data_IF_937040845733
#
_entry.id   IF_937040845733
#
_cell.length_a   1.000
_cell.length_b   1.000
_cell.length_c   1.000
_cell.angle_alpha   90.00
_cell.angle_beta   90.00
_cell.angle_gamma   90.00
#
_symmetry.space_group_name_H-M   'P 1'
#
loop_
_entity.id
_entity.type
_entity.pdbx_description
1 polymer ?
#
# COMPACT_ATOMS: atom_id res chain seq x y z
N UNK A 1 -10.47 -24.92 -11.60
CA UNK A 1 -9.47 -24.97 -11.34
C UNK A 1 -9.13 -24.26 -9.50
N UNK A 2 -8.77 -25.29 -8.36
CA UNK A 2 -8.53 -24.67 -7.39
C UNK A 2 -7.77 -23.28 -7.00
N UNK A 3 -7.93 -22.63 -6.24
CA UNK A 3 -7.08 -21.54 -5.65
C UNK A 3 -5.95 -21.92 -5.39
N UNK A 4 -5.37 -22.99 -4.75
CA UNK A 4 -3.65 -23.41 -4.58
C UNK A 4 -3.42 -23.69 -5.93
N UNK A 5 -3.98 -24.20 -6.73
CA UNK A 5 -3.48 -24.44 -8.33
C UNK A 5 -3.16 -23.65 -9.21
N UNK A 6 -4.07 -21.99 -9.06
CA UNK A 6 -3.87 -20.65 -9.77
C UNK A 6 -2.59 -20.34 -9.53
N UNK A 7 -2.38 -20.21 -7.61
CA UNK A 7 -1.27 -19.49 -6.68
C UNK A 7 -0.30 -20.57 -7.12
N UNK A 8 0.15 -21.73 -7.06
CA UNK A 8 1.26 -22.51 -7.72
C UNK A 8 2.10 -22.20 -9.46
N UNK A 9 0.49 -22.06 -10.35
CA UNK A 9 0.96 -21.53 -11.58
C UNK A 9 1.35 -20.04 -12.01
N UNK A 10 0.86 -19.15 -10.89
CA UNK A 10 1.68 -17.84 -10.57
C UNK A 10 2.54 -17.52 -9.99
N UNK A 11 3.16 -18.19 -8.81
CA UNK A 11 4.58 -18.48 -8.37
C UNK A 11 5.76 -19.03 -9.27
N UNK A 12 5.16 -19.89 -10.43
CA UNK A 12 5.86 -20.40 -11.32
C UNK A 12 6.44 -19.40 -12.56
N UNK A 13 6.01 -18.58 -12.37
CA UNK A 13 6.03 -17.20 -13.69
C UNK A 13 7.00 -16.45 -13.26
N UNK A 14 8.11 -15.60 -14.44
CA UNK A 14 9.24 -14.67 -13.77
C UNK A 14 8.54 -14.04 -12.82
N UNK A 15 9.34 -13.53 -12.28
CA UNK A 15 9.01 -12.22 -11.45
C UNK A 15 8.66 -10.83 -12.45
N UNK A 16 8.74 -9.90 -13.44
CA UNK A 16 8.18 -9.44 -14.54
C UNK A 16 6.72 -10.08 -14.34
N UNK A 17 6.86 -11.22 -14.71
CA UNK A 17 5.11 -11.58 -15.61
C UNK A 17 4.43 -11.50 -14.17
N UNK A 18 4.60 -12.16 -13.16
CA UNK A 18 4.01 -12.09 -12.23
C UNK A 18 3.57 -10.87 -11.31
N UNK A 19 4.71 -9.50 -11.58
CA UNK A 19 4.53 -8.34 -11.05
C UNK A 19 3.46 -7.82 -12.33
N UNK A 20 3.52 -7.74 -13.36
CA UNK A 20 2.11 -7.81 -14.50
C UNK A 20 1.08 -8.25 -13.86
N UNK A 21 0.62 -10.03 -13.33
CA UNK A 21 -0.56 -10.85 -12.98
C UNK A 21 -1.12 -9.73 -11.47
N UNK A 22 0.02 -9.36 -10.59
CA UNK A 22 -0.23 -9.07 -9.52
C UNK A 22 -1.23 -7.67 -9.60
N UNK A 23 -0.74 -6.91 -10.60
CA UNK A 23 -1.01 -5.64 -10.62
C UNK A 23 -2.68 -5.60 -11.69
N UNK A 24 -2.43 -6.29 -12.46
CA UNK A 24 -3.98 -6.59 -13.35
C UNK A 24 -5.36 -7.12 -12.45
N UNK A 25 -4.51 -8.27 -11.40
CA UNK A 25 -5.88 -8.52 -10.49
C UNK A 25 -6.15 -7.31 -9.40
N UNK A 26 -5.12 -7.02 -8.84
CA UNK A 26 -5.76 -5.32 -7.92
C UNK A 26 -6.34 -4.54 -8.69
N UNK A 27 -6.20 -4.18 -9.95
CA UNK A 27 -7.04 -3.23 -11.01
C UNK A 27 -8.19 -3.63 -10.82
N UNK A 28 -8.21 -4.97 -11.57
CA UNK A 28 -9.63 -5.76 -11.27
C UNK A 28 -10.74 -5.86 -10.47
N UNK A 29 -10.00 -5.80 -9.16
CA UNK A 29 -11.22 -5.82 -8.14
C UNK A 29 -11.74 -4.14 -8.13
N UNK A 30 -13.31 -4.58 -7.47
CA UNK A 30 -13.99 -3.49 -7.24
C UNK A 30 -13.13 -2.59 -6.64
N UNK A 31 -13.12 -1.06 -6.39
CA UNK A 31 -12.53 -0.08 -5.56
C UNK A 31 -12.83 -0.86 -4.04
N UNK A 32 -12.20 -1.41 -3.61
CA UNK A 32 -12.63 -1.96 -2.11
C UNK A 32 -11.07 -2.44 -1.61
N UNK A 33 -10.58 -0.72 -2.00
CA UNK A 33 -9.82 -0.98 -0.47
C UNK A 33 -10.71 0.91 -0.13
N UNK A 34 -12.32 0.83 0.00
CA UNK A 34 -12.90 1.00 0.25
C UNK A 34 -12.81 0.54 2.10
N UNK A 35 -11.79 0.65 3.04
CA UNK A 35 -11.69 0.65 4.32
C UNK A 35 -13.23 1.09 4.73
N UNK A 36 -13.86 0.37 5.92
CA UNK A 36 -14.93 0.46 6.34
C UNK A 36 -15.23 1.77 6.77
N UNK A 37 -14.43 2.85 7.17
CA UNK A 37 -14.18 3.70 7.50
C UNK A 37 -13.34 4.97 6.83
N UNK A 38 -13.32 4.55 5.55
CA UNK A 38 -12.07 5.15 4.49
C UNK A 38 -10.90 5.63 4.61
N UNK A 39 -10.56 4.94 5.76
CA UNK A 39 -9.03 5.26 6.37
C UNK A 39 -9.20 5.99 7.70
N UNK A 40 -10.56 6.29 8.23
CA UNK A 40 -10.35 7.73 8.80
C UNK A 40 -9.93 6.59 10.39
N UNK A 41 -9.77 5.64 11.01
CA UNK A 41 -9.18 5.36 12.29
C UNK A 41 -7.71 5.19 12.03
N UNK A 42 -7.23 4.70 10.97
CA UNK A 42 -5.91 4.97 10.87
C UNK A 42 -5.47 6.10 10.80
N UNK A 43 -5.63 7.60 10.03
CA UNK A 43 -5.77 8.56 9.88
C UNK A 43 -6.07 9.27 11.08
N UNK A 44 -6.62 8.81 12.25
CA UNK A 44 -6.80 9.44 13.57
C UNK A 44 -5.33 8.73 14.55
N UNK A 45 -5.23 7.76 14.43
CA UNK A 45 -4.62 6.60 14.66
C UNK A 45 -2.72 7.38 14.91
N UNK A 46 -2.68 7.44 13.40
CA UNK A 46 -1.62 8.21 13.20
C UNK A 46 -0.96 9.61 13.58
N UNK A 47 -2.14 10.58 13.59
CA UNK A 47 -2.27 12.08 13.95
C UNK A 47 -1.91 11.87 15.70
N UNK A 48 -2.90 10.92 16.56
CA UNK A 48 -2.64 10.94 17.87
C UNK A 48 -0.95 10.48 18.39
N UNK A 49 -0.04 9.97 17.36
CA UNK A 49 1.49 9.24 17.34
C UNK A 49 2.56 10.66 16.86
N UNK A 50 2.00 11.59 16.35
CA UNK A 50 2.68 12.47 15.73
C UNK A 50 2.23 13.16 17.04
N UNK A 51 1.17 13.67 17.23
CA UNK A 51 1.32 14.62 18.47
C UNK A 51 1.94 13.99 19.76
N UNK A 52 1.79 12.97 19.95
CA UNK A 52 2.55 12.36 21.03
C UNK A 52 3.98 12.33 20.58
N UNK A 53 4.68 11.88 19.76
CA UNK A 53 5.72 12.35 19.55
C UNK A 53 6.21 12.75 18.03
N UNK A 54 6.25 14.12 17.51
CA UNK A 54 6.67 14.90 16.94
C UNK A 54 7.60 14.21 16.35
N UNK A 55 8.86 13.40 16.95
CA UNK A 55 10.05 13.69 15.98
C UNK A 55 9.75 11.81 14.81
N UNK A 56 8.67 11.48 15.17
CA UNK A 56 7.70 10.47 14.24
C UNK A 56 7.93 10.97 12.59
N UNK A 57 7.27 12.81 12.57
CA UNK A 57 7.42 12.97 11.65
C UNK A 57 8.55 13.63 10.81
N UNK A 58 8.39 14.33 10.13
CA UNK A 58 9.07 15.42 8.71
C UNK A 58 8.83 16.88 8.50
N UNK A 59 9.10 17.52 8.36
CA UNK A 59 8.90 18.63 8.39
C UNK A 59 9.21 18.84 6.70
N UNK A 60 8.10 19.76 6.17
CA UNK A 60 7.99 19.56 4.54
C UNK A 60 9.09 20.70 3.80
N UNK A 61 10.18 21.21 4.84
CA UNK A 61 11.94 21.60 4.45
C UNK A 61 12.23 20.51 4.51
N UNK A 62 12.20 19.26 5.16
CA UNK A 62 13.10 18.05 5.37
C UNK A 62 12.58 17.13 3.76
N UNK A 63 10.93 17.12 3.80
CA UNK A 63 10.65 16.39 2.47
C UNK A 63 11.04 17.49 1.18
N UNK A 64 11.41 18.83 1.04
CA UNK A 64 11.69 19.19 0.11
C UNK A 64 13.28 19.36 -0.53
N UNK A 65 14.51 18.92 0.71
CA UNK A 65 15.58 18.72 0.64
C UNK A 65 15.81 17.00 0.11
N UNK A 66 14.93 15.73 0.51
CA UNK A 66 15.19 14.84 0.34
C UNK A 66 14.54 14.46 -1.21
N UNK A 67 13.83 15.75 -1.70
CA UNK A 67 13.26 15.56 -3.05
C UNK A 67 14.55 16.70 -4.05
N UNK A 68 15.06 17.03 -3.58
CA UNK A 68 16.44 18.05 -4.24
C UNK A 68 15.81 19.34 -4.21
N UNK A 69 14.48 19.96 -3.80
CA UNK A 69 13.98 21.23 -3.70
C UNK A 69 14.14 21.94 -2.73
#
# INVERSE_FOLDING_TARGET
>A
MKLEEIQKCALDLPDSDRAVLAAELLVSLPAVLVDEDDGVAEATRRSKELENDPSMGCSWEEIKRSLGR
#
